data_IF_008859988907
#
_entry.id   IF_008859988907
#
_cell.length_a   1.000
_cell.length_b   1.000
_cell.length_c   1.000
_cell.angle_alpha   90.00
_cell.angle_beta   90.00
_cell.angle_gamma   90.00
#
_symmetry.space_group_name_H-M   'P 1'
#
loop_
_entity.id
_entity.type
_entity.pdbx_description
1 polymer ?
#
# COMPACT_ATOMS: atom_id res chain seq x y z
N UNK A 1 -10.78 78.20 11.91
CA UNK A 1 -10.36 76.92 13.15
C UNK A 1 -10.78 75.40 12.78
N UNK A 2 -9.80 75.22 12.49
CA UNK A 2 -9.34 73.41 11.40
C UNK A 2 -8.23 72.38 12.50
N UNK A 3 -9.51 71.89 12.98
CA UNK A 3 -8.35 70.02 13.17
C UNK A 3 -7.98 70.13 14.38
N UNK A 4 -8.52 69.62 15.35
CA UNK A 4 -7.85 68.09 15.99
C UNK A 4 -9.25 66.65 15.93
N UNK A 5 -9.44 65.88 14.98
CA UNK A 5 -10.34 64.58 15.54
C UNK A 5 -9.33 63.44 14.46
N UNK A 6 -8.36 63.50 15.16
CA UNK A 6 -7.31 62.68 14.56
C UNK A 6 -7.21 61.27 15.10
N UNK A 7 -6.81 61.24 16.58
CA UNK A 7 -6.18 60.26 17.85
C UNK A 7 -6.87 59.46 17.52
N UNK A 8 -8.72 58.88 17.73
CA UNK A 8 -8.95 57.82 18.29
C UNK A 8 -9.90 56.66 17.12
N UNK A 9 -9.52 57.00 15.70
CA UNK A 9 -9.78 56.24 15.10
C UNK A 9 -8.66 54.94 15.03
N UNK A 10 -7.64 55.46 15.16
CA UNK A 10 -5.99 54.41 14.91
C UNK A 10 -5.98 53.49 15.79
N UNK A 11 -6.44 53.67 17.14
CA UNK A 11 -6.36 52.49 18.20
C UNK A 11 -7.18 51.58 17.97
N UNK A 12 -8.75 51.21 17.48
CA UNK A 12 -9.71 50.29 17.35
C UNK A 12 -9.33 49.75 16.10
N UNK A 13 -8.45 49.81 15.01
CA UNK A 13 -8.38 49.73 13.86
C UNK A 13 -7.16 48.37 13.98
N UNK A 14 -6.42 48.62 14.98
CA UNK A 14 -5.37 47.66 15.59
C UNK A 14 -6.16 46.39 16.41
N UNK A 15 -7.16 46.48 16.62
CA UNK A 15 -7.65 45.43 17.82
C UNK A 15 -7.88 44.26 16.93
N UNK A 16 -8.80 44.52 15.85
CA UNK A 16 -9.73 43.66 14.90
C UNK A 16 -8.27 43.27 13.53
N UNK A 17 -7.24 43.63 13.83
CA UNK A 17 -6.10 42.63 12.72
C UNK A 17 -5.42 41.70 13.81
N UNK A 18 -5.68 42.12 15.16
CA UNK A 18 -5.21 40.54 15.80
C UNK A 18 -5.89 39.66 15.71
N UNK A 19 -7.07 39.46 15.67
CA UNK A 19 -8.40 38.79 15.99
C UNK A 19 -8.47 37.82 14.51
N UNK A 20 -7.72 38.71 13.54
CA UNK A 20 -7.72 38.03 12.09
C UNK A 20 -6.80 37.33 12.43
N UNK A 21 -5.68 37.58 12.26
CA UNK A 21 -4.59 36.83 11.94
C UNK A 21 -4.56 35.57 13.35
N UNK A 22 -5.24 35.48 13.76
CA UNK A 22 -5.38 33.96 14.86
C UNK A 22 -6.40 33.58 13.72
N UNK A 23 -7.08 33.35 13.17
CA UNK A 23 -7.74 32.63 12.38
C UNK A 23 -7.17 32.13 11.20
N UNK A 24 -5.78 33.05 10.57
CA UNK A 24 -4.85 31.95 9.82
C UNK A 24 -4.19 31.08 9.72
N UNK A 25 -4.33 30.59 10.72
CA UNK A 25 -3.69 29.18 11.59
C UNK A 25 -4.53 27.88 11.85
N UNK A 26 -5.62 27.92 10.39
CA UNK A 26 -6.05 27.08 9.85
C UNK A 26 -6.30 27.04 8.80
N UNK A 27 -4.92 25.90 8.12
CA UNK A 27 -4.93 25.52 6.50
C UNK A 27 -4.02 25.05 5.88
N UNK A 28 -3.01 24.11 6.65
CA UNK A 28 -2.52 23.12 6.14
C UNK A 28 -2.35 21.71 7.07
N UNK A 29 -2.79 20.88 6.37
CA UNK A 29 -2.45 19.49 6.50
C UNK A 29 -2.25 18.62 8.21
N UNK A 30 -3.73 18.89 8.70
CA UNK A 30 -4.28 16.68 9.10
C UNK A 30 -5.38 16.98 9.05
N UNK A 31 -6.17 16.96 7.28
CA UNK A 31 -6.74 16.00 7.31
C UNK A 31 -6.04 14.43 7.15
N UNK A 32 -6.14 13.82 8.72
CA UNK A 32 -6.32 12.32 8.59
C UNK A 32 -6.67 11.94 6.91
N UNK A 33 -6.09 12.09 6.11
CA UNK A 33 -6.80 10.81 5.25
C UNK A 33 -6.46 10.37 6.04
N UNK A 34 -7.64 9.10 6.12
CA UNK A 34 -7.67 7.64 6.14
C UNK A 34 -7.48 7.13 4.48
N UNK A 35 -6.11 7.00 4.55
CA UNK A 35 -6.04 6.40 3.12
C UNK A 35 -6.03 5.13 3.38
N UNK A 36 -7.37 4.88 2.87
CA UNK A 36 -7.95 3.62 2.86
C UNK A 36 -7.01 2.81 2.06
N UNK A 37 -6.51 2.16 2.47
CA UNK A 37 -5.45 1.07 1.45
C UNK A 37 -6.08 0.63 -0.16
N UNK A 38 -5.53 1.35 -1.06
CA UNK A 38 -5.94 0.81 -2.87
C UNK A 38 -6.02 -0.31 -2.40
N UNK A 39 -6.88 -0.92 -2.40
CA UNK A 39 -7.27 -2.65 -3.15
C UNK A 39 -7.12 -2.60 -4.40
N UNK A 40 -6.14 -3.53 -4.39
CA UNK A 40 -6.02 -3.53 -5.85
C UNK A 40 -5.81 -5.10 -5.93
N UNK A 41 -7.38 -6.01 -6.45
CA UNK A 41 -7.33 -7.58 -6.86
C UNK A 41 -7.58 -7.76 -8.01
N UNK A 42 -6.80 -8.38 -8.77
CA UNK A 42 -6.10 -9.22 -9.80
C UNK A 42 -6.24 -10.51 -10.15
N UNK A 43 -6.61 -11.04 -10.91
CA UNK A 43 -7.33 -12.35 -11.52
C UNK A 43 -6.47 -13.32 -12.81
N UNK A 44 -6.20 -14.20 -12.90
CA UNK A 44 -5.41 -14.58 -14.21
C UNK A 44 -5.61 -15.75 -14.59
N UNK A 45 -5.97 -16.27 -15.62
CA UNK A 45 -6.23 -18.05 -16.25
C UNK A 45 -4.62 -18.56 -16.69
N UNK A 46 -4.05 -19.10 -16.04
CA UNK A 46 -2.55 -19.57 -16.18
C UNK A 46 -2.30 -20.86 -16.65
N UNK A 47 -3.12 -22.20 -16.73
CA UNK A 47 -2.58 -23.25 -17.05
C UNK A 47 -1.51 -23.57 -17.47
N UNK A 48 -0.13 -24.42 -16.40
CA UNK A 48 0.57 -25.22 -17.09
C UNK A 48 1.58 -24.14 -17.32
N UNK A 49 1.59 -22.47 -17.50
CA UNK A 49 2.46 -21.75 -17.78
C UNK A 49 3.41 -20.72 -16.63
N UNK A 50 3.98 -20.27 -17.24
CA UNK A 50 4.92 -19.06 -16.65
C UNK A 50 3.88 -18.19 -16.40
N UNK A 51 3.97 -17.23 -15.49
CA UNK A 51 3.01 -15.62 -15.44
C UNK A 51 3.66 -15.05 -14.23
N UNK A 52 3.17 -13.84 -14.89
CA UNK A 52 3.74 -12.58 -14.22
C UNK A 52 2.31 -11.64 -14.08
N UNK A 53 2.43 -10.55 -12.92
CA UNK A 53 1.70 -9.50 -12.91
C UNK A 53 2.29 -8.55 -12.22
N UNK A 54 2.10 -7.33 -12.05
CA UNK A 54 2.61 -6.07 -11.46
C UNK A 54 2.07 -5.14 -10.76
N UNK A 55 2.14 -4.60 -10.13
CA UNK A 55 1.24 -3.40 -9.67
C UNK A 55 2.16 -2.50 -8.96
N UNK A 56 2.07 -0.94 -9.50
CA UNK A 56 2.90 0.32 -8.53
C UNK A 56 1.85 0.50 -7.85
N UNK A 57 1.96 0.64 -6.59
CA UNK A 57 0.95 1.29 -5.33
C UNK A 57 1.92 2.65 -5.08
N UNK A 58 1.35 3.26 -3.47
CA UNK A 58 2.28 4.43 -3.52
C UNK A 58 3.24 4.36 -2.70
N UNK A 59 3.42 2.97 -2.09
CA UNK A 59 4.65 2.60 -1.29
C UNK A 59 5.85 2.23 -2.25
N UNK A 60 5.35 0.92 -2.81
CA UNK A 60 6.25 0.10 -3.57
C UNK A 60 5.62 -0.50 -4.66
N UNK A 61 6.95 -0.86 -5.48
CA UNK A 61 6.05 -1.88 -6.62
C UNK A 61 6.18 -3.36 -6.36
N UNK A 62 4.86 -3.73 -6.50
CA UNK A 62 4.95 -5.19 -6.36
C UNK A 62 4.93 -5.84 -7.73
N UNK A 63 5.29 -7.07 -7.14
CA UNK A 63 5.44 -8.38 -8.57
C UNK A 63 5.18 -9.16 -7.97
N UNK A 64 4.30 -10.14 -8.71
CA UNK A 64 4.18 -12.05 -8.88
C UNK A 64 4.42 -12.53 -10.01
N UNK A 65 4.85 -13.61 -9.80
CA UNK A 65 5.44 -14.46 -10.59
C UNK A 65 5.28 -15.70 -10.49
N UNK A 66 5.30 -16.75 -11.45
CA UNK A 66 5.33 -18.17 -11.33
C UNK A 66 6.38 -18.74 -12.55
N UNK A 67 6.70 -19.45 -12.01
CA UNK A 67 7.44 -20.18 -12.89
C UNK A 67 7.23 -21.81 -13.01
N UNK A 68 8.33 -22.69 -14.14
CA UNK A 68 7.57 -23.91 -14.04
C UNK A 68 7.80 -24.21 -12.39
N UNK A 69 8.78 -24.35 -11.42
CA UNK A 69 8.33 -24.87 -10.56
C UNK A 69 8.20 -24.47 -9.02
N UNK A 70 7.82 -22.95 -9.32
CA UNK A 70 8.14 -22.12 -8.15
C UNK A 70 6.98 -20.93 -8.22
N UNK A 71 6.43 -20.28 -7.51
CA UNK A 71 5.43 -19.05 -7.06
C UNK A 71 6.33 -18.24 -6.48
N UNK A 72 6.36 -16.69 -6.56
CA UNK A 72 6.89 -16.36 -6.36
C UNK A 72 6.39 -14.91 -5.64
N UNK A 73 6.33 -13.67 -4.89
CA UNK A 73 5.57 -12.94 -4.88
C UNK A 73 6.73 -11.43 -4.28
N UNK A 74 6.71 -10.52 -4.93
CA UNK A 74 8.26 -9.48 -4.36
C UNK A 74 7.30 -8.41 -4.47
N UNK A 75 7.98 -7.19 -3.41
CA UNK A 75 7.68 -5.91 -2.82
C UNK A 75 9.39 -4.88 -2.63
N UNK A 76 9.17 -3.91 -3.57
CA UNK A 76 10.03 -2.63 -3.36
C UNK A 76 9.39 -1.87 -3.06
N UNK A 77 10.49 -1.42 -1.57
CA UNK A 77 10.32 0.22 -1.57
C UNK A 77 10.48 1.40 -2.05
N UNK A 78 9.61 2.07 -2.76
CA UNK A 78 10.03 3.18 -3.78
C UNK A 78 9.55 4.41 -3.13
N UNK A 79 9.23 4.12 -1.64
CA UNK A 79 9.19 5.59 -0.75
C UNK A 79 10.69 6.08 -0.64
N UNK A 80 10.61 7.24 -0.29
CA UNK A 80 11.63 8.03 -0.03
C UNK A 80 12.67 7.69 1.50
N UNK A 81 11.94 6.93 2.08
CA UNK A 81 12.56 6.23 3.53
C UNK A 81 11.69 4.81 3.72
N UNK A 82 12.45 4.32 4.75
CA UNK A 82 12.45 3.08 4.77
C UNK A 82 10.38 2.31 5.38
N UNK A 83 10.19 1.59 5.06
CA UNK A 83 8.25 1.54 5.01
C UNK A 83 8.05 -0.04 5.40
N UNK A 84 7.65 -0.30 6.21
CA UNK A 84 7.05 -2.33 6.74
C UNK A 84 6.18 -2.71 5.05
N UNK A 85 6.94 -3.56 4.94
CA UNK A 85 6.36 -4.38 3.75
C UNK A 85 5.77 -5.66 4.41
N UNK A 86 4.96 -6.43 3.65
CA UNK A 86 4.52 -7.80 4.01
C UNK A 86 4.24 -8.10 2.65
N UNK A 87 5.08 -9.28 2.07
CA UNK A 87 4.57 -10.09 1.16
C UNK A 87 4.52 -11.77 1.14
N UNK A 88 3.20 -12.13 0.86
CA UNK A 88 3.06 -13.35 0.88
C UNK A 88 2.63 -14.18 -0.41
N UNK A 89 2.79 -15.27 -0.64
CA UNK A 89 2.54 -16.51 -1.80
C UNK A 89 1.68 -17.60 -1.28
N UNK A 90 0.89 -17.98 -2.02
CA UNK A 90 -0.15 -19.72 -1.03
C UNK A 90 -0.49 -20.24 -2.19
N UNK A 91 -0.35 -21.12 -1.78
CA UNK A 91 -1.14 -22.73 -2.89
C UNK A 91 -2.45 -23.07 -2.46
N UNK A 92 -3.71 -22.47 -2.89
CA UNK A 92 -4.98 -22.72 -2.20
C UNK A 92 -5.69 -23.66 -3.60
N UNK A 93 -5.50 -24.66 -2.97
CA UNK A 93 -6.59 -26.17 -3.35
C UNK A 93 -7.87 -25.83 -3.16
N UNK A 94 -8.55 -26.09 -4.49
CA UNK A 94 -9.68 -25.81 -4.48
C UNK A 94 -10.99 -26.51 -3.90
N UNK A 95 -10.43 -28.11 -4.24
CA UNK A 95 -11.13 -28.75 -3.84
C UNK A 95 -11.77 -28.78 -2.58
N UNK A 96 -10.58 -28.90 -1.82
CA UNK A 96 -10.51 -28.93 -0.32
C UNK A 96 -10.59 -27.81 0.38
N UNK A 97 -10.65 -26.72 -0.24
CA UNK A 97 -11.37 -25.22 0.10
C UNK A 97 -10.04 -24.80 1.50
N UNK A 98 -8.56 -25.28 0.90
CA UNK A 98 -7.51 -25.44 2.06
C UNK A 98 -5.88 -24.67 1.27
N UNK A 99 -5.70 -23.67 1.79
CA UNK A 99 -4.22 -23.54 1.87
C UNK A 99 -2.79 -24.08 2.18
N UNK A 100 -2.46 -25.30 1.37
CA UNK A 100 -1.54 -26.55 1.95
C UNK A 100 -0.02 -25.63 1.46
N UNK A 101 0.61 -24.64 1.08
CA UNK A 101 1.86 -24.03 0.99
C UNK A 101 1.93 -22.61 1.25
N UNK A 102 2.61 -21.89 1.83
CA UNK A 102 2.11 -20.47 2.42
C UNK A 102 3.94 -19.91 2.60
N UNK A 103 4.06 -19.08 2.30
CA UNK A 103 5.07 -18.47 2.53
C UNK A 103 5.15 -16.90 2.91
N UNK A 104 5.44 -16.48 4.24
CA UNK A 104 4.98 -14.97 4.45
C UNK A 104 6.36 -14.15 5.09
N UNK A 105 7.00 -13.36 4.32
CA UNK A 105 8.10 -12.50 4.36
C UNK A 105 7.82 -11.27 4.92
N UNK A 106 7.88 -10.95 6.13
CA UNK A 106 7.96 -9.33 6.34
C UNK A 106 8.57 -8.68 7.18
N UNK A 107 9.17 -7.35 6.89
CA UNK A 107 10.68 -6.07 7.25
C UNK A 107 9.98 -4.94 6.87
N UNK A 108 10.77 -4.05 7.73
CA UNK A 108 11.20 -2.94 7.48
C UNK A 108 12.18 -3.05 6.38
N UNK A 109 11.60 -2.53 5.05
CA UNK A 109 12.65 -2.56 3.98
C UNK A 109 13.20 -0.72 3.47
N UNK A 110 14.48 -0.51 3.60
CA UNK A 110 14.93 0.09 3.17
C UNK A 110 14.48 0.90 1.50
N UNK A 111 14.71 2.38 1.22
CA UNK A 111 14.13 2.94 -0.02
C UNK A 111 15.01 2.03 -1.28
N UNK A 112 14.74 2.10 -2.23
CA UNK A 112 15.25 0.68 -3.05
C UNK A 112 15.95 -0.35 -3.19
N UNK A 113 15.19 -1.15 -2.06
CA UNK A 113 15.48 -2.42 -1.62
C UNK A 113 13.89 -2.85 -1.70
N UNK A 114 14.33 -4.62 -1.55
CA UNK A 114 13.06 -5.52 -1.52
C UNK A 114 12.98 -6.64 -0.92
N UNK A 115 12.05 -7.01 -0.33
CA UNK A 115 11.37 -8.33 -0.21
C UNK A 115 10.94 -9.27 -0.86
N UNK A 116 11.18 -10.53 -0.80
CA UNK A 116 10.71 -11.68 -1.29
C UNK A 116 10.03 -12.97 -0.82
N UNK A 117 8.66 -13.65 -1.45
CA UNK A 117 8.32 -14.68 -0.72
C UNK A 117 8.18 -15.45 -2.04
N UNK A 118 8.70 -16.93 -1.66
CA UNK A 118 8.75 -17.55 -2.72
C UNK A 118 8.09 -19.38 -2.43
N UNK A 119 7.20 -20.30 -3.08
CA UNK A 119 6.41 -21.44 -2.77
C UNK A 119 7.37 -22.34 -3.90
N UNK A 120 7.50 -23.93 -3.58
CA UNK A 120 7.39 -24.57 -4.78
C UNK A 120 6.16 -25.01 -5.14
N UNK A 121 5.59 -25.07 -6.59
CA UNK A 121 4.04 -25.56 -7.60
C UNK A 121 3.84 -26.63 -7.51
N UNK A 122 2.87 -27.29 -7.62
CA UNK A 122 2.53 -28.69 -8.31
C UNK A 122 1.92 -28.41 -9.65
N UNK A 123 3.00 -28.46 -10.54
CA UNK A 123 2.63 -28.37 -12.15
C UNK A 123 1.53 -29.11 -12.68
N UNK A 124 1.13 -30.28 -11.77
CA UNK A 124 0.53 -31.50 -12.25
C UNK A 124 -0.73 -31.11 -11.79
N UNK A 125 -1.42 -29.87 -10.80
CA UNK A 125 -3.06 -30.26 -10.26
C UNK A 125 -3.75 -29.05 -10.59
N UNK A 126 -4.95 -29.19 -11.91
CA UNK A 126 -5.73 -28.12 -11.81
C UNK A 126 -6.21 -27.50 -11.10
N UNK A 127 -5.71 -28.23 -9.94
CA UNK A 127 -7.02 -28.02 -8.74
C UNK A 127 -6.41 -26.89 -7.57
N UNK A 128 -4.92 -26.24 -7.76
CA UNK A 128 -4.49 -25.16 -7.05
C UNK A 128 -4.69 -24.02 -8.10
N UNK A 129 -5.14 -22.61 -7.12
CA UNK A 129 -4.54 -21.37 -7.04
C UNK A 129 -3.54 -20.81 -6.57
N UNK A 130 -2.53 -19.97 -6.85
CA UNK A 130 -1.63 -19.08 -6.80
C UNK A 130 -1.84 -17.87 -5.76
N UNK A 131 -1.92 -17.55 -5.29
CA UNK A 131 -2.49 -16.54 -4.80
C UNK A 131 -1.14 -15.82 -3.95
N UNK A 132 -1.21 -14.31 -4.56
CA UNK A 132 0.18 -13.40 -4.28
C UNK A 132 -0.96 -11.99 -3.64
N UNK A 133 0.28 -11.74 -2.32
CA UNK A 133 -0.13 -10.91 -1.56
C UNK A 133 1.28 -9.82 -1.38
N UNK A 134 0.89 -8.71 -1.68
CA UNK A 134 1.63 -7.84 -1.49
C UNK A 134 1.07 -6.38 -0.68
N UNK A 135 1.59 -6.07 0.67
CA UNK A 135 0.84 -5.10 1.38
C UNK A 135 2.49 -3.80 1.75
N UNK A 136 1.91 -2.40 1.34
CA UNK A 136 3.25 -1.59 2.11
C UNK A 136 2.30 -0.56 3.35
N UNK A 137 3.23 -0.03 4.34
CA UNK A 137 3.06 0.21 5.01
C UNK A 137 3.79 1.74 5.19
N UNK A 138 2.73 3.01 5.79
CA UNK A 138 2.88 4.16 5.76
C UNK A 138 4.00 3.98 7.26
N UNK A 139 4.50 3.18 8.28
CA UNK A 139 5.20 3.26 9.11
C UNK A 139 6.35 2.25 8.67
N UNK A 140 7.44 2.32 9.73
CA UNK A 140 8.61 1.51 9.42
C UNK A 140 8.84 -0.10 10.05
N UNK A 141 7.33 0.77 11.36
CA UNK A 141 7.12 -0.69 12.00
C UNK A 141 5.79 -0.94 11.32
N UNK A 142 5.37 -2.32 11.81
CA UNK A 142 3.88 -2.68 11.40
C UNK A 142 2.87 -1.96 11.88
N UNK A 143 1.95 -1.82 11.32
CA UNK A 143 0.72 -1.36 12.02
C UNK A 143 -0.53 -1.27 10.94
N UNK A 144 -1.45 -2.14 11.32
CA UNK A 144 -2.43 -2.41 10.40
C UNK A 144 -3.36 -1.43 9.60
N UNK A 145 -3.04 0.03 11.04
CA UNK A 145 -3.90 0.40 10.64
C UNK A 145 -3.44 2.07 9.67
N UNK A 146 -1.89 1.44 9.42
CA UNK A 146 -1.20 2.90 8.16
C UNK A 146 -0.93 1.86 6.69
N UNK A 147 -1.41 1.18 6.94
CA UNK A 147 -1.44 -0.01 5.35
C UNK A 147 -2.31 1.03 4.30
N UNK A 148 -1.34 0.83 3.23
CA UNK A 148 -1.95 1.93 2.03
C UNK A 148 -1.66 1.54 1.15
N UNK A 149 -1.03 0.36 0.64
CA UNK A 149 -0.89 -0.40 -0.40
C UNK A 149 -1.56 -1.81 0.10
N UNK A 150 -2.64 -2.48 -1.02
CA UNK A 150 -2.94 -4.02 -0.59
C UNK A 150 -3.47 -4.24 -2.25
N UNK A 151 -2.03 -5.13 -2.59
CA UNK A 151 -1.84 -5.52 -3.53
C UNK A 151 -2.80 -7.09 -3.50
N UNK A 152 -3.49 -7.76 -4.39
CA UNK A 152 -3.83 -8.84 -4.51
C UNK A 152 -3.89 -9.95 -6.03
N UNK A 153 -3.01 -10.91 -6.72
CA UNK A 153 -3.06 -11.54 -7.62
C UNK A 153 -3.42 -12.72 -8.05
N UNK A 154 -4.21 -13.22 -7.91
CA UNK A 154 -4.65 -14.86 -8.28
C UNK A 154 -4.54 -15.40 -9.40
N UNK A 155 -3.23 -16.43 -9.75
CA UNK A 155 -3.21 -17.02 -10.96
C UNK A 155 -4.17 -18.39 -10.47
N UNK A 156 -5.24 -18.18 -11.43
CA UNK A 156 -6.01 -19.85 -11.64
C UNK A 156 -5.34 -20.42 -12.08
N UNK A 157 -5.06 -21.66 -11.86
CA UNK A 157 -5.21 -23.59 -13.15
C UNK A 157 -6.36 -23.75 -13.30
N UNK A 158 -7.07 -23.66 -12.78
CA UNK A 158 -8.87 -23.79 -13.52
C UNK A 158 -9.54 -23.00 -13.76
N UNK A 159 -10.21 -23.41 -14.45
CA UNK A 159 -11.47 -22.28 -15.54
C UNK A 159 -12.84 -22.74 -14.89
N UNK A 160 -13.16 -21.77 -14.31
CA UNK A 160 -15.10 -21.60 -13.95
C UNK A 160 -15.76 -21.88 -15.11
#
# INVERSE_FOLDING_TARGET
>A
MINNVLGKDKIMRRTNLVKTILCGLIGTIAMGTAVFAGTVSREGYVRGKNYTNSYSGTLGKYAAGGEADTAATSAQNTSGSSRWFSVQVYEYNVETYRSNRKQVISDCVINGSSINAQIYRNINSKMYRYIHVGQGYASNVYSSATMLDNYTYTAKQYYE
#
